data_IF_036851697934
#
_entry.id   IF_036851697934
#
_cell.length_a   1.000
_cell.length_b   1.000
_cell.length_c   1.000
_cell.angle_alpha   90.00
_cell.angle_beta   90.00
_cell.angle_gamma   90.00
#
_symmetry.space_group_name_H-M   'P 1'
#
loop_
_entity.id
_entity.type
_entity.pdbx_description
1 polymer ?
#
# COMPACT_ATOMS: atom_id res chain seq x y z
N UNK A 1 3.42 -20.11 12.18
CA UNK A 1 4.40 -20.28 10.61
C UNK A 1 3.56 -19.32 10.08
N UNK A 2 4.06 -18.19 9.23
CA UNK A 2 3.10 -17.77 8.74
C UNK A 2 3.88 -18.04 7.06
N UNK A 3 3.81 -19.11 6.07
CA UNK A 3 3.91 -19.18 4.96
C UNK A 3 3.75 -18.03 3.93
N UNK A 4 4.54 -17.67 3.29
CA UNK A 4 4.40 -16.58 2.16
C UNK A 4 4.73 -17.17 1.02
N UNK A 5 3.65 -17.20 0.07
CA UNK A 5 3.65 -17.82 -1.20
C UNK A 5 4.42 -16.86 -2.42
N UNK A 6 5.55 -17.36 -2.88
CA UNK A 6 6.24 -16.70 -3.89
C UNK A 6 6.32 -17.13 -5.64
N UNK A 7 5.16 -18.20 -5.77
CA UNK A 7 4.80 -18.82 -6.95
C UNK A 7 3.43 -18.79 -7.14
N UNK A 8 2.82 -19.24 -8.67
CA UNK A 8 1.32 -18.58 -9.06
C UNK A 8 0.55 -19.81 -8.27
N UNK A 9 -0.59 -19.51 -7.82
CA UNK A 9 -1.72 -19.74 -7.00
C UNK A 9 -2.68 -20.79 -8.24
N UNK A 10 -2.41 -22.10 -7.64
CA UNK A 10 -2.63 -23.23 -8.39
C UNK A 10 -3.72 -23.25 -7.32
N UNK A 11 -4.30 -23.07 -6.65
CA UNK A 11 -4.97 -24.02 -6.27
C UNK A 11 -5.28 -23.07 -4.83
N UNK A 12 -6.67 -23.18 -4.25
CA UNK A 12 -7.56 -22.27 -2.82
C UNK A 12 -6.41 -22.31 -1.73
N UNK A 13 -5.88 -23.95 -1.75
CA UNK A 13 -5.16 -24.35 -0.80
C UNK A 13 -3.91 -23.70 -1.03
N UNK A 14 -3.45 -23.01 -1.55
CA UNK A 14 -2.08 -22.11 -1.64
C UNK A 14 -1.94 -20.45 -1.16
N UNK A 15 -3.39 -20.17 -1.03
CA UNK A 15 -3.84 -19.05 -0.10
C UNK A 15 -3.13 -18.57 1.01
N UNK A 16 -2.37 -18.28 1.30
CA UNK A 16 -2.66 -17.94 2.70
C UNK A 16 -3.75 -17.73 3.83
N UNK A 17 -3.93 -17.97 4.92
CA UNK A 17 -5.14 -17.81 5.72
C UNK A 17 -5.03 -16.29 6.11
N UNK A 18 -3.56 -15.39 6.30
CA UNK A 18 -3.56 -14.20 6.70
C UNK A 18 -2.64 -13.54 5.68
N UNK A 19 -2.73 -12.39 5.18
CA UNK A 19 -2.01 -11.64 4.31
C UNK A 19 -0.17 -11.29 4.89
N UNK A 20 0.54 -11.58 4.36
CA UNK A 20 2.37 -11.19 4.47
C UNK A 20 2.31 -9.80 4.11
N UNK A 21 1.93 -8.57 5.24
CA UNK A 21 1.57 -7.68 5.15
C UNK A 21 3.42 -6.39 5.06
N UNK A 22 4.25 -7.44 5.29
CA UNK A 22 5.63 -7.25 5.31
C UNK A 22 5.88 -6.75 4.16
N UNK A 23 6.12 -8.16 3.41
CA UNK A 23 6.50 -8.73 1.75
C UNK A 23 5.29 -7.23 0.79
N UNK A 24 4.21 -7.44 0.98
CA UNK A 24 2.94 -6.52 0.47
C UNK A 24 3.30 -4.95 0.75
N UNK A 25 3.59 -4.46 1.70
CA UNK A 25 4.64 -3.10 1.21
C UNK A 25 5.93 -2.37 1.31
N UNK A 26 6.70 -3.99 0.92
CA UNK A 26 8.25 -4.01 0.49
C UNK A 26 7.62 -3.93 -1.23
N UNK A 27 6.88 -4.50 -1.32
CA UNK A 27 6.32 -4.90 -3.29
C UNK A 27 5.53 -3.74 -3.58
N UNK A 28 4.78 -2.81 -2.79
CA UNK A 28 4.12 -1.54 -3.17
C UNK A 28 5.07 -0.74 -3.12
N UNK A 29 6.44 -0.42 -2.00
CA UNK A 29 6.67 1.00 -2.10
C UNK A 29 8.14 0.53 -3.73
N UNK A 30 8.53 -1.04 -3.88
CA UNK A 30 9.47 -1.00 -5.52
C UNK A 30 8.17 -0.55 -6.17
N UNK A 31 7.22 -1.01 -6.22
CA UNK A 31 6.58 -0.08 -7.43
C UNK A 31 6.30 1.13 -7.64
N UNK A 32 6.10 1.94 -6.43
CA UNK A 32 6.05 3.20 -6.62
C UNK A 32 7.46 3.78 -6.90
N UNK A 33 8.57 3.19 -6.21
CA UNK A 33 9.60 4.01 -6.52
C UNK A 33 10.17 3.15 -8.52
N UNK A 34 9.55 2.22 -8.60
CA UNK A 34 10.01 2.04 -9.93
C UNK A 34 9.41 2.92 -10.79
N UNK A 35 8.17 3.25 -10.64
CA UNK A 35 7.06 4.24 -11.50
C UNK A 35 7.72 5.62 -11.42
N UNK A 36 8.57 6.13 -10.10
CA UNK A 36 8.78 7.21 -9.94
C UNK A 36 10.23 7.35 -10.83
N UNK A 37 10.88 6.40 -10.91
CA UNK A 37 12.18 6.02 -11.63
C UNK A 37 12.15 6.40 -13.32
N UNK A 38 10.74 5.71 -13.48
CA UNK A 38 10.15 5.75 -15.10
C UNK A 38 10.14 6.81 -15.66
N UNK A 39 9.58 8.15 -14.51
CA UNK A 39 9.07 9.20 -14.82
C UNK A 39 9.72 10.06 -14.53
N UNK A 40 11.19 10.22 -13.71
CA UNK A 40 11.78 11.38 -13.59
C UNK A 40 11.52 12.19 -12.16
N UNK A 41 10.30 11.42 -11.37
CA UNK A 41 10.18 12.15 -9.84
C UNK A 41 11.08 11.48 -9.09
N UNK A 42 11.58 12.78 -8.88
CA UNK A 42 12.53 13.23 -7.54
C UNK A 42 11.75 12.48 -6.65
N UNK A 43 10.79 12.74 -6.02
CA UNK A 43 9.86 13.20 -4.64
C UNK A 43 8.58 12.59 -5.22
N UNK A 44 7.35 12.13 -4.29
CA UNK A 44 6.42 11.73 -4.77
C UNK A 44 5.60 12.03 -3.38
N UNK A 45 4.91 13.46 -2.94
CA UNK A 45 3.95 13.68 -2.15
C UNK A 45 2.07 13.51 -1.72
N UNK A 46 2.15 12.63 -0.94
CA UNK A 46 0.28 11.39 -1.29
C UNK A 46 -0.25 12.27 -0.25
N UNK A 47 -1.20 12.66 -1.53
CA UNK A 47 -2.50 13.46 -0.47
C UNK A 47 -4.14 12.52 -0.25
N UNK A 48 -4.14 12.32 0.62
CA UNK A 48 -5.67 12.07 0.61
C UNK A 48 -5.16 10.45 1.28
N UNK A 49 -6.67 9.95 1.84
CA UNK A 49 -6.33 8.33 3.11
C UNK A 49 -5.88 7.51 1.76
N UNK A 50 -6.49 7.41 0.23
CA UNK A 50 -6.23 6.17 -0.94
C UNK A 50 -4.73 6.39 -0.80
N UNK A 51 -4.53 7.55 -1.42
CA UNK A 51 -2.82 7.19 -1.79
C UNK A 51 -1.88 6.83 -0.61
N UNK A 52 -2.08 7.48 0.77
CA UNK A 52 -1.70 6.96 2.16
C UNK A 52 -1.86 6.09 2.21
N UNK A 53 -2.95 5.48 2.35
CA UNK A 53 -2.99 3.91 3.00
C UNK A 53 -2.78 3.06 1.98
N UNK A 54 -2.77 2.98 0.67
CA UNK A 54 -2.04 2.90 -0.41
C UNK A 54 -0.13 2.26 0.01
N UNK A 55 0.31 3.29 0.00
CA UNK A 55 1.61 3.44 0.04
C UNK A 55 2.35 2.97 1.42
N UNK A 56 1.60 3.56 2.54
CA UNK A 56 2.04 3.45 3.78
C UNK A 56 1.46 1.72 4.30
N UNK A 57 0.04 1.58 3.74
CA UNK A 57 -0.64 0.64 4.93
C UNK A 57 -1.50 1.57 5.90
N UNK A 58 -1.36 2.76 6.68
CA UNK A 58 -1.84 3.48 7.32
C UNK A 58 -3.30 4.05 6.96
N UNK A 59 -3.96 3.50 7.62
CA UNK A 59 -5.38 4.81 7.12
C UNK A 59 -5.69 5.48 8.09
N UNK A 60 -6.41 6.61 8.01
CA UNK A 60 -6.95 7.70 9.07
C UNK A 60 -7.93 7.25 9.60
N UNK A 61 -8.47 7.54 10.70
CA UNK A 61 -10.25 6.98 10.94
C UNK A 61 -11.06 7.66 10.24
N UNK A 62 -10.57 9.27 9.98
CA UNK A 62 -11.57 10.26 9.46
C UNK A 62 -11.77 10.02 8.00
N UNK A 63 -11.33 9.39 7.37
CA UNK A 63 -10.54 9.63 5.74
C UNK A 63 -12.33 9.36 4.97
N UNK A 64 -13.29 8.78 5.56
CA UNK A 64 -14.50 8.15 4.74
C UNK A 64 -15.20 9.41 4.31
N UNK A 65 -15.34 9.83 3.69
CA UNK A 65 -16.46 10.81 3.02
C UNK A 65 -16.73 11.98 4.12
N UNK A 66 -17.37 11.65 5.05
CA UNK A 66 -17.81 12.74 5.87
C UNK A 66 -17.28 13.65 6.65
N UNK A 67 -15.96 13.57 6.84
CA UNK A 67 -15.08 14.75 7.62
C UNK A 67 -13.98 14.69 6.68
N UNK A 68 -13.58 14.38 6.19
CA UNK A 68 -12.35 14.63 5.46
C UNK A 68 -12.22 16.29 5.07
N UNK A 69 -13.03 17.06 5.58
CA UNK A 69 -12.74 18.63 5.41
C UNK A 69 -12.12 18.59 6.72
N UNK A 70 -11.92 17.92 7.91
CA UNK A 70 -11.48 18.36 9.37
C UNK A 70 -10.21 17.70 9.22
N UNK A 71 -9.48 16.44 8.52
CA UNK A 71 -8.14 16.41 8.66
C UNK A 71 -8.04 15.40 7.19
N UNK A 72 -6.98 15.71 6.27
CA UNK A 72 -6.48 15.03 5.70
C UNK A 72 -4.81 14.64 5.19
N UNK A 73 -4.95 13.40 5.98
CA UNK A 73 -3.30 12.21 5.61
C UNK A 73 -2.32 12.83 4.70
N UNK A 74 -1.47 12.92 4.80
CA UNK A 74 0.02 13.04 4.11
C UNK A 74 1.26 12.54 4.10
N UNK A 75 2.04 12.12 3.40
CA UNK A 75 2.91 10.98 3.07
C UNK A 75 3.65 11.22 1.71
N UNK A 76 5.30 11.40 2.40
CA UNK A 76 6.39 11.39 1.63
C UNK A 76 7.10 10.25 1.51
#
# INVERSE_FOLDING_TARGET
>A
MTTSLTGPVRSVADIPTRPDRNRMRAETGARLRAAMAERGVGALILLGNNAVTYATGTSWPLGDAGLSHVERPVAL
#
